data_IF_415718477320
#
_entry.id   IF_415718477320
#
_cell.length_a   1.000
_cell.length_b   1.000
_cell.length_c   1.000
_cell.angle_alpha   90.00
_cell.angle_beta   90.00
_cell.angle_gamma   90.00
#
_symmetry.space_group_name_H-M   'P 1'
#
loop_
_entity.id
_entity.type
_entity.pdbx_description
1 polymer ?
#
# COMPACT_ATOMS: atom_id res chain seq x y z
N UNK A 1 10.11 -3.09 8.28
CA UNK A 1 9.23 -3.22 6.66
C UNK A 1 9.67 -4.16 5.91
N UNK A 2 8.78 -5.20 5.46
CA UNK A 2 9.25 -6.08 4.73
C UNK A 2 9.11 -5.85 3.28
N UNK A 3 9.38 -6.86 2.38
CA UNK A 3 9.41 -6.13 0.97
C UNK A 3 8.18 -6.33 0.25
N UNK A 4 6.75 -6.80 0.56
CA UNK A 4 5.57 -6.34 -0.09
C UNK A 4 5.36 -5.49 0.33
N UNK A 5 5.61 -4.58 2.03
CA UNK A 5 5.39 -3.34 1.93
C UNK A 5 6.18 -2.36 1.98
N UNK A 6 7.55 -2.66 1.35
CA UNK A 6 7.99 -1.67 0.52
C UNK A 6 7.51 -1.48 -0.78
N UNK A 7 7.10 -2.63 -1.26
CA UNK A 7 6.71 -3.09 -2.91
C UNK A 7 5.38 -1.39 -3.45
N UNK A 8 4.60 -1.60 -1.71
CA UNK A 8 3.31 -1.22 -1.67
C UNK A 8 3.30 0.08 -1.77
N UNK A 9 4.19 0.88 -0.53
CA UNK A 9 4.52 2.22 -1.19
C UNK A 9 5.37 2.57 -1.92
N UNK A 10 6.37 2.17 -2.44
CA UNK A 10 6.53 2.05 -4.22
C UNK A 10 5.53 2.72 -5.35
N UNK A 11 4.49 1.32 -5.47
CA UNK A 11 3.44 1.52 -5.79
C UNK A 11 2.54 2.77 -5.90
N UNK A 12 2.57 2.95 -4.69
CA UNK A 12 1.09 3.96 -3.97
C UNK A 12 2.13 5.49 -4.58
N UNK A 13 3.62 5.41 -4.89
CA UNK A 13 4.17 6.63 -5.16
C UNK A 13 4.66 6.59 -6.56
N UNK A 14 4.70 5.58 -7.14
CA UNK A 14 4.10 5.58 -8.99
C UNK A 14 2.91 5.44 -9.41
N UNK A 15 1.98 5.78 -8.69
CA UNK A 15 0.72 5.31 -9.58
C UNK A 15 0.03 6.91 -9.06
N UNK A 16 0.84 7.49 -8.03
CA UNK A 16 0.68 8.81 -7.76
C UNK A 16 -0.56 8.95 -6.42
N UNK A 17 -0.67 8.46 -5.97
CA UNK A 17 -1.74 8.40 -4.86
C UNK A 17 -1.17 8.84 -3.58
N UNK A 18 0.48 9.36 -3.78
CA UNK A 18 1.11 10.53 -2.80
C UNK A 18 0.60 11.77 -3.38
N UNK A 19 0.62 12.43 -4.83
CA UNK A 19 0.27 13.24 -5.26
C UNK A 19 -0.49 14.45 -4.85
N UNK A 20 -1.40 14.26 -3.90
CA UNK A 20 -2.54 14.76 -3.29
C UNK A 20 -2.16 15.14 -1.56
N UNK A 21 -1.01 14.04 -1.21
CA UNK A 21 -0.41 14.25 0.16
C UNK A 21 0.67 15.49 0.01
N UNK A 22 0.22 16.45 1.16
CA UNK A 22 1.33 17.04 1.67
C UNK A 22 2.41 16.47 2.52
N UNK A 23 3.99 17.07 1.69
CA UNK A 23 4.94 16.97 2.20
C UNK A 23 5.59 16.76 3.71
N UNK A 24 4.79 17.17 4.59
CA UNK A 24 4.65 17.07 5.75
C UNK A 24 3.85 15.76 6.57
N UNK A 25 2.69 15.35 5.69
CA UNK A 25 2.05 13.98 5.86
C UNK A 25 2.57 12.98 5.52
N UNK A 26 3.50 12.92 4.85
CA UNK A 26 3.67 11.57 3.71
C UNK A 26 4.31 10.68 5.22
N UNK A 27 5.24 10.78 6.05
CA UNK A 27 5.25 10.02 7.26
C UNK A 27 3.87 9.34 7.70
N UNK A 28 3.07 10.08 7.84
CA UNK A 28 1.51 10.09 8.46
C UNK A 28 0.92 8.97 7.41
N UNK A 29 1.05 9.19 6.29
CA UNK A 29 0.47 8.30 5.49
C UNK A 29 0.66 6.96 5.26
N UNK A 30 2.27 6.73 5.06
CA UNK A 30 3.10 5.17 5.29
C UNK A 30 2.71 5.03 6.32
N UNK A 31 2.80 5.26 7.28
CA UNK A 31 2.44 4.84 8.52
C UNK A 31 0.88 4.08 8.65
N UNK A 32 0.04 5.06 8.74
CA UNK A 32 -1.04 4.46 8.28
C UNK A 32 -1.63 3.39 7.25
N UNK A 33 -1.10 3.72 6.53
CA UNK A 33 -0.87 2.58 4.76
C UNK A 33 -0.42 1.10 5.53
N UNK A 34 0.61 1.50 5.70
CA UNK A 34 1.01 0.01 6.40
C UNK A 34 0.69 -0.69 7.50
N UNK A 35 -0.15 0.49 8.49
CA UNK A 35 -1.20 -0.07 9.50
C UNK A 35 -2.40 -1.21 9.27
N UNK A 36 -2.76 -0.52 8.15
CA UNK A 36 -3.93 -0.88 7.17
C UNK A 36 -4.15 -2.17 6.59
N UNK A 37 -3.19 -2.22 5.90
CA UNK A 37 -2.57 -3.37 4.91
C UNK A 37 -2.32 -4.48 5.85
N UNK A 38 -1.57 -4.11 7.07
CA UNK A 38 -1.20 -5.12 8.39
C UNK A 38 -2.04 -5.62 8.63
N UNK A 39 -3.44 -4.89 9.21
CA UNK A 39 -4.83 -5.35 9.97
C UNK A 39 -5.67 -5.74 9.15
N UNK A 40 -6.17 -5.75 7.63
CA UNK A 40 -7.10 -5.85 6.28
C UNK A 40 -6.65 -7.10 5.81
N UNK A 41 -5.37 -6.45 4.90
CA UNK A 41 -4.64 -7.29 3.96
C UNK A 41 -3.67 -8.23 4.01
N UNK A 42 -3.22 -8.55 5.59
CA UNK A 42 -2.01 -9.18 5.57
C UNK A 42 -1.99 -11.05 4.85
N UNK A 43 -2.85 -11.54 4.44
CA UNK A 43 -2.72 -12.91 3.76
C UNK A 43 -2.07 -12.51 2.50
N UNK A 44 -2.82 -11.11 1.51
CA UNK A 44 -1.90 -10.42 0.16
C UNK A 44 -0.41 -9.96 0.66
N UNK A 45 0.14 -9.49 1.67
CA UNK A 45 1.41 -9.16 2.78
C UNK A 45 2.42 -10.52 2.56
N UNK A 46 1.82 -11.48 2.84
CA UNK A 46 2.73 -12.67 3.13
C UNK A 46 2.80 -13.33 1.26
N UNK A 47 1.37 -13.48 0.74
CA UNK A 47 1.90 -14.37 -0.93
C UNK A 47 2.91 -13.44 -1.31
N UNK A 48 2.80 -12.18 -1.57
CA UNK A 48 3.79 -10.94 -2.23
C UNK A 48 5.35 -11.41 -1.58
N UNK A 49 5.37 -11.40 0.00
CA UNK A 49 6.75 -12.05 0.37
C UNK A 49 7.28 -13.43 0.25
N UNK A 50 6.25 -14.26 -0.18
CA UNK A 50 6.91 -15.92 -0.19
C UNK A 50 7.09 -15.67 -2.06
N UNK A 51 6.10 -15.37 -2.56
CA UNK A 51 6.57 -15.50 -3.97
C UNK A 51 7.21 -14.82 -4.70
N UNK A 52 7.50 -13.22 -4.13
CA UNK A 52 7.93 -12.43 -4.96
C UNK A 52 7.35 -11.68 -6.35
N UNK A 53 5.94 -12.23 -6.29
CA UNK A 53 4.99 -12.30 -7.29
C UNK A 53 4.76 -10.69 -7.33
N UNK A 54 4.26 -10.69 -8.78
CA UNK A 54 4.22 -8.98 -9.44
C UNK A 54 3.60 -9.07 -10.28
N UNK A 55 2.02 -9.45 -10.78
CA UNK A 55 1.21 -10.00 -12.00
C UNK A 55 -0.01 -8.75 -11.75
N UNK A 56 -0.69 -8.76 -12.79
CA UNK A 56 -1.98 -8.34 -13.17
C UNK A 56 -3.00 -8.16 -12.03
N UNK A 57 -3.14 -9.89 -11.52
CA UNK A 57 -4.01 -9.79 -10.22
C UNK A 57 -3.43 -8.89 -8.95
N UNK A 58 -2.36 -9.31 -8.49
CA UNK A 58 -1.60 -8.78 -7.45
C UNK A 58 -1.90 -7.18 -7.63
N UNK A 59 -1.52 -6.61 -8.61
CA UNK A 59 -1.64 -5.36 -8.97
C UNK A 59 -2.97 -4.42 -9.11
N UNK A 60 -4.07 -4.92 -9.18
CA UNK A 60 -5.37 -5.00 -9.30
C UNK A 60 -5.83 -4.39 -7.93
N UNK A 61 -5.38 -6.11 -7.03
CA UNK A 61 -5.61 -5.67 -5.43
C UNK A 61 -4.67 -4.73 -4.58
N UNK A 62 -3.36 -4.81 -4.99
CA UNK A 62 -3.11 -3.21 -4.43
C UNK A 62 -3.65 -2.33 -4.77
N UNK A 63 -4.06 -1.92 -6.28
CA UNK A 63 -4.66 -0.87 -6.33
C UNK A 63 -6.07 -0.47 -5.46
N UNK A 64 -6.64 -1.90 -5.09
CA UNK A 64 -7.75 -1.64 -4.26
C UNK A 64 -7.66 -1.65 -2.85
N UNK A 65 -6.58 -1.99 -2.77
CA UNK A 65 -5.93 -1.53 -1.35
C UNK A 65 -6.29 0.24 -0.90
N UNK A 66 -5.54 0.25 -2.24
CA UNK A 66 -5.01 2.26 -1.73
C UNK A 66 -6.12 2.64 -2.58
N UNK A 67 -6.85 2.29 -2.99
CA UNK A 67 -8.16 3.58 -3.68
C UNK A 67 -9.45 3.42 -2.15
N UNK A 68 -9.00 2.12 -1.66
CA UNK A 68 -10.13 1.86 -0.64
C UNK A 68 -9.54 2.64 0.91
N UNK A 69 -8.28 2.23 0.91
CA UNK A 69 -7.58 3.26 2.52
C UNK A 69 -7.61 4.97 1.85
N UNK A 70 -6.99 5.39 0.70
CA UNK A 70 -7.95 6.72 0.43
C UNK A 70 -9.35 7.32 0.52
N UNK A 71 -10.02 6.27 0.07
CA UNK A 71 -11.72 6.49 1.08
C UNK A 71 -11.98 6.13 2.05
N UNK A 72 -11.70 5.38 2.75
CA UNK A 72 -11.46 5.17 4.33
C UNK A 72 -11.09 6.15 5.33
N UNK A 73 -9.56 6.15 4.93
CA UNK A 73 -8.74 6.96 6.25
C UNK A 73 -8.39 8.09 6.34
N UNK A 74 -8.08 8.77 7.50
CA UNK A 74 -7.52 10.21 7.15
C UNK A 74 -6.08 10.22 7.95
N UNK A 75 -5.34 10.64 7.28
CA UNK A 75 -4.24 10.74 7.83
C UNK A 75 -3.15 11.90 7.64
#
# INVERSE_FOLDING_TARGET
MSVAQQSLVLFAAERGYLADVELSKIGSFEAALLAYVDRDHAPLMQEINQTGGYNDEIEGKLKGILDSFKATQSW
#
